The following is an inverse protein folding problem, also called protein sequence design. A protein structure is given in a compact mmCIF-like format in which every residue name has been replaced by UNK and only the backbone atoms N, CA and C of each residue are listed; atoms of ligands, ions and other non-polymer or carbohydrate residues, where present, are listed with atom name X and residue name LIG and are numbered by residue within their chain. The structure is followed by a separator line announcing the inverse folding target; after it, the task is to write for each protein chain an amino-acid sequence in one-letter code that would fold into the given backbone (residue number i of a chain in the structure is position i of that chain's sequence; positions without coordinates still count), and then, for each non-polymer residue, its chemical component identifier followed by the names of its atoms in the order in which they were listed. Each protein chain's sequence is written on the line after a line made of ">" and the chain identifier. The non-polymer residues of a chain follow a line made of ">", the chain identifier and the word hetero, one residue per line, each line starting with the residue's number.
data_IF_580491832113
#
_entry.id   IF_580491832113
#
_cell.length_a   1.000
_cell.length_b   1.000
_cell.length_c   1.000
_cell.angle_alpha   90.00
_cell.angle_beta   90.00
_cell.angle_gamma   90.00
#
_symmetry.space_group_name_H-M   'P 1'
#
loop_
_entity.id
_entity.type
_entity.pdbx_description
1 polymer ?
#
# COMPACT_ATOMS: atom_id res chain seq x y z
N UNK A 1 -8.24 -11.83 1.37
CA UNK A 1 -8.98 -11.05 2.17
C UNK A 1 -8.44 -9.82 1.54
N UNK A 2 -9.08 -9.06 0.81
CA UNK A 2 -8.45 -7.38 0.19
C UNK A 2 -7.88 -6.82 0.97
N UNK A 3 -7.85 -6.15 2.21
CA UNK A 3 -7.53 -5.20 2.97
C UNK A 3 -6.02 -5.49 2.83
N UNK A 4 -5.46 -6.59 4.02
CA UNK A 4 -3.74 -6.26 3.55
C UNK A 4 -3.05 -6.58 2.24
N UNK A 5 -3.58 -7.18 0.92
CA UNK A 5 -3.11 -7.12 0.11
C UNK A 5 -3.24 -5.28 -0.06
N UNK A 6 -4.49 -4.93 -0.11
CA UNK A 6 -4.30 -3.16 -0.62
C UNK A 6 -3.28 -2.06 0.19
N UNK A 7 -2.91 -2.42 1.88
CA UNK A 7 -1.80 -1.89 2.40
C UNK A 7 -0.90 -2.82 1.90
N UNK A 8 -0.19 -3.70 1.54
CA UNK A 8 0.69 -4.21 0.68
C UNK A 8 1.39 -3.27 -0.16
N UNK A 9 -0.02 -2.86 -2.04
CA UNK A 9 0.30 -1.92 -2.74
C UNK A 9 0.62 -0.68 -2.26
N UNK A 10 -0.32 -0.23 -1.63
CA UNK A 10 0.25 0.95 -0.68
C UNK A 10 1.86 1.46 -0.44
N UNK A 11 1.87 0.49 0.35
CA UNK A 11 3.48 0.61 0.78
C UNK A 11 4.62 0.02 0.16
N UNK A 12 4.24 -0.65 -1.18
CA UNK A 12 5.27 -0.99 -2.28
C UNK A 12 5.00 0.00 -2.74
N UNK A 13 4.40 1.28 -3.14
CA UNK A 13 4.36 2.41 -3.73
C UNK A 13 5.12 3.08 -3.46
N UNK A 14 4.81 3.45 -2.06
CA UNK A 14 5.09 4.83 -1.24
C UNK A 14 7.02 4.65 -0.77
N UNK A 15 7.60 3.36 -0.34
CA UNK A 15 8.70 2.76 -0.01
C UNK A 15 9.61 2.03 -1.49
N UNK A 16 8.73 2.06 -2.24
CA UNK A 16 10.06 1.55 -3.86
C UNK A 16 9.45 2.70 -4.51
N UNK A 17 10.51 2.39 -6.16
CA UNK A 17 10.51 3.62 -6.85
C UNK A 17 9.55 2.70 -8.48
N UNK A 18 9.08 1.33 -7.96
CA UNK A 18 8.33 0.95 -8.59
C UNK A 18 6.79 1.83 -9.43
N UNK A 19 6.48 1.31 -10.62
CA UNK A 19 5.59 1.88 -11.34
C UNK A 19 4.65 1.32 -11.19
N UNK A 20 3.54 2.02 -11.08
CA UNK A 20 1.55 0.89 -10.73
C UNK A 20 1.85 -0.10 -11.61
N UNK A 21 2.04 -0.25 -12.82
CA UNK A 21 2.02 -1.33 -13.83
C UNK A 21 2.85 -2.46 -13.28
N UNK A 22 4.22 -2.09 -12.85
CA UNK A 22 4.95 -3.23 -11.90
C UNK A 22 4.33 -3.69 -10.30
N UNK A 23 4.06 -2.67 -9.84
CA UNK A 23 3.74 -3.03 -8.34
C UNK A 23 1.95 -4.24 -9.06
N UNK A 24 1.65 -4.14 -9.83
CA UNK A 24 0.19 -4.96 -10.01
C UNK A 24 0.62 -6.35 -10.96
N UNK A 25 1.64 -6.21 -11.22
CA UNK A 25 2.37 -7.60 -12.07
C UNK A 25 3.15 -8.06 -10.84
N UNK A 26 3.63 -7.80 -9.84
CA UNK A 26 3.86 -8.37 -8.20
C UNK A 26 2.78 -8.92 -7.74
N UNK A 27 1.58 -8.57 -7.50
CA UNK A 27 0.67 -9.00 -7.38
C UNK A 27 -0.77 -10.04 -7.65
N UNK A 28 0.60 -10.63 -8.45
CA UNK A 28 -0.59 -11.49 -9.64
C UNK A 28 -0.84 -11.21 -11.29
N UNK A 29 -0.32 -10.13 -11.90
CA UNK A 29 -1.23 -9.62 -12.67
C UNK A 29 -1.93 -8.67 -12.59
N UNK A 30 -2.31 -8.14 -11.78
CA UNK A 30 -3.41 -7.14 -11.42
C UNK A 30 -2.99 -5.90 -11.98
N UNK A 31 -4.41 -5.24 -12.84
CA UNK A 31 -4.49 -4.16 -13.45
C UNK A 31 -3.37 -3.19 -12.68
N UNK A 32 -3.28 -2.00 -13.37
CA UNK A 32 -2.27 -0.77 -13.09
C UNK A 32 -3.83 -0.04 -12.33
N UNK A 33 -4.65 0.16 -12.69
CA UNK A 33 -6.25 0.58 -12.04
C UNK A 33 -6.74 0.14 -10.61
N UNK A 34 -6.24 -1.09 -10.60
CA UNK A 34 -6.46 -1.54 -8.95
C UNK A 34 -4.97 -1.37 -8.03
N UNK A 35 -3.97 -1.26 -8.44
CA UNK A 35 -3.30 -0.28 -7.39
C UNK A 35 -3.29 1.12 -7.27
N UNK A 36 -4.03 1.57 -8.33
CA UNK A 36 -4.08 2.62 -7.70
C UNK A 36 -4.99 2.99 -6.69
N UNK A 37 -6.45 2.24 -7.09
CA UNK A 37 -7.47 2.58 -6.21
C UNK A 37 -7.43 2.17 -4.78
N UNK A 38 -6.35 0.90 -4.59
CA UNK A 38 -6.00 0.20 -3.26
C UNK A 38 -4.98 1.52 -3.02
N UNK A 39 -4.41 1.95 -3.62
CA UNK A 39 -3.55 3.21 -2.96
C UNK A 39 -4.46 4.33 -2.38
N UNK A 40 -5.38 4.63 -2.86
CA UNK A 40 -6.41 5.82 -3.14
C UNK A 40 -6.68 5.53 -1.26
N UNK A 41 -7.41 4.18 -1.61
CA UNK A 41 -8.61 4.00 0.07
C UNK A 41 -7.12 3.60 1.22
N UNK A 42 -6.39 3.18 0.76
CA UNK A 42 -5.47 3.27 2.59
C UNK A 42 -5.13 4.51 2.67
N UNK A 43 -4.47 5.35 1.41
CA UNK A 43 -4.54 6.94 1.54
C UNK A 43 -5.50 7.60 2.51
N UNK A 44 -6.66 7.24 2.26
CA UNK A 44 -8.02 8.03 2.59
C UNK A 44 -8.08 7.35 3.79
N UNK A 45 -7.83 6.11 4.24
CA UNK A 45 -8.14 5.51 5.58
C UNK A 45 -7.60 5.83 6.81
N UNK A 46 -5.89 6.12 6.34
CA UNK A 46 -4.83 6.78 6.71
C UNK A 46 -5.10 8.36 7.36
N UNK A 47 -5.92 9.38 6.47
CA UNK A 47 -6.27 10.41 6.73
C UNK A 47 -7.60 10.53 7.97
N UNK A 48 -8.44 9.71 7.79
CA UNK A 48 -9.56 9.40 8.61
C UNK A 48 -9.72 8.70 9.68
N UNK A 49 -8.38 8.01 10.10
CA UNK A 49 -7.85 7.11 11.34
C UNK A 49 -6.89 6.97 11.89
N UNK A 50 -6.65 7.98 12.65
CA UNK A 50 -5.15 7.82 13.71
C UNK A 50 -5.16 6.70 14.20
N UNK A 51 -5.30 5.70 14.65
CA UNK A 51 -4.89 4.51 14.89
C UNK A 51 -4.43 3.85 14.12
N UNK A 52 -5.25 3.68 12.63
CA UNK A 52 -4.63 2.67 11.50
C UNK A 52 -3.15 3.81 10.98
N UNK A 53 -3.75 4.96 10.48
CA UNK A 53 -2.05 5.99 10.38
C UNK A 53 -0.93 5.55 11.50
N UNK A 54 -1.21 5.16 12.94
CA UNK A 54 -0.50 4.48 13.41
C UNK A 54 -0.03 3.14 13.59
N UNK A 55 -0.51 2.15 12.93
CA UNK A 55 -0.23 1.06 12.98
C UNK A 55 0.38 1.22 11.39
N UNK A 56 -0.41 1.75 10.62
CA UNK A 56 0.57 1.89 9.07
C UNK A 56 2.02 2.43 9.20
N UNK A 57 2.46 3.37 10.27
CA UNK A 57 3.52 4.11 9.99
C UNK A 57 4.21 2.95 11.08
N UNK A 58 4.13 2.18 11.74
CA UNK A 58 5.09 1.06 12.41
C UNK A 58 5.45 0.52 11.37
N UNK A 59 4.31 0.04 10.77
CA UNK A 59 4.83 -1.09 9.77
C UNK A 59 5.88 -0.24 8.75
N UNK A 60 5.94 0.90 8.64
CA UNK A 60 7.15 1.06 7.52
C UNK A 60 7.97 1.18 8.49
N UNK A 61 8.43 1.50 9.44
CA UNK A 61 9.66 1.31 10.34
C UNK A 61 10.35 -0.10 10.50
N UNK A 62 9.31 -0.82 10.47
CA UNK A 62 9.62 -2.06 10.66
C UNK A 62 10.01 -2.45 9.51
N UNK A 63 9.86 -2.05 8.21
CA UNK A 63 10.30 -2.56 6.91
C UNK A 63 11.69 -1.49 6.99
N UNK A 64 11.55 -1.01 6.85
CA UNK A 64 13.11 0.02 6.97
C UNK A 64 13.99 -0.20 7.64
N UNK A 65 13.58 -0.58 8.98
CA UNK A 65 14.53 -1.33 9.76
C UNK A 65 15.39 -3.08 9.37
N UNK A 66 14.91 -3.44 8.64
CA UNK A 66 15.23 -4.51 8.15
C UNK A 66 16.47 -4.58 7.21
#
# INVERSE_FOLDING_TARGET
>A
IAYPRQIAMYLSRELTDFSLPKIGEEFGGRDHTTVIHAHEKIANDIKSDPTFKQEVENLEKEIRNQ
#
